data_IF_395354471670
#
_entry.id   IF_395354471670
#
_cell.length_a   1.000
_cell.length_b   1.000
_cell.length_c   1.000
_cell.angle_alpha   90.00
_cell.angle_beta   90.00
_cell.angle_gamma   90.00
#
_symmetry.space_group_name_H-M   'P 1'
#
loop_
_entity.id
_entity.type
_entity.pdbx_description
1 polymer ?
#
# COMPACT_ATOMS: atom_id res chain seq x y z
N UNK A 1 -0.39 -4.67 11.87
CA UNK A 1 0.64 -3.68 12.55
C UNK A 1 1.01 -3.66 10.67
N UNK A 2 1.81 -2.67 10.85
CA UNK A 2 2.65 -2.04 9.43
C UNK A 2 3.77 -2.13 10.04
N UNK A 3 4.67 -2.74 9.42
CA UNK A 3 5.73 -2.52 9.03
C UNK A 3 6.64 -2.13 8.38
N UNK A 4 7.48 -0.92 8.20
CA UNK A 4 7.97 -0.38 7.44
C UNK A 4 9.31 -1.02 7.28
N UNK A 5 10.21 -1.28 5.97
CA UNK A 5 11.21 -1.72 5.84
C UNK A 5 12.27 -0.68 5.06
N UNK A 6 11.96 0.05 4.99
CA UNK A 6 12.96 1.37 4.78
C UNK A 6 12.01 2.68 4.63
N UNK A 7 12.46 3.48 5.76
CA UNK A 7 11.61 4.38 6.34
C UNK A 7 11.80 5.96 5.48
N UNK A 8 13.36 5.72 4.56
CA UNK A 8 13.60 6.95 3.74
C UNK A 8 12.68 7.12 2.65
N UNK A 9 12.34 5.63 2.28
CA UNK A 9 11.74 5.78 0.81
C UNK A 9 10.03 5.96 1.02
N UNK A 10 9.56 5.56 2.38
CA UNK A 10 8.52 6.16 2.80
C UNK A 10 8.09 7.29 3.40
N UNK A 11 9.14 8.20 3.98
CA UNK A 11 9.03 9.60 4.28
C UNK A 11 8.65 10.15 2.83
N UNK A 12 9.94 9.91 1.81
CA UNK A 12 9.47 10.29 0.16
C UNK A 12 8.34 9.99 -0.42
N UNK A 13 7.65 9.15 -0.13
CA UNK A 13 6.57 9.15 -0.49
C UNK A 13 5.31 9.89 0.06
N UNK A 14 5.50 9.71 1.21
CA UNK A 14 4.32 10.77 2.27
C UNK A 14 4.75 12.01 1.77
N UNK A 15 5.89 12.86 1.44
CA UNK A 15 6.16 13.69 1.55
C UNK A 15 5.58 14.45 -0.21
N UNK A 16 5.56 13.44 -0.89
CA UNK A 16 5.14 13.38 -2.58
C UNK A 16 3.79 13.49 -2.14
N UNK A 17 3.24 12.79 -1.83
CA UNK A 17 1.49 12.51 -1.64
C UNK A 17 0.47 14.02 -0.77
N UNK A 18 1.50 14.60 -0.27
CA UNK A 18 1.12 15.34 0.64
C UNK A 18 1.44 16.65 -0.50
N UNK A 19 2.53 17.31 -1.04
CA UNK A 19 2.50 17.82 -1.74
C UNK A 19 1.47 17.65 -3.29
N UNK A 20 0.82 16.75 -3.69
CA UNK A 20 0.44 16.06 -4.39
C UNK A 20 -1.34 16.44 -4.09
N UNK A 21 -1.57 16.71 -2.91
CA UNK A 21 -2.97 16.93 -2.54
C UNK A 21 -3.52 15.47 -2.38
N UNK A 22 -2.52 14.43 -2.39
CA UNK A 22 -3.30 13.08 -2.03
C UNK A 22 -2.97 11.75 -0.84
N UNK A 23 -2.83 12.89 0.21
CA UNK A 23 -2.11 12.13 1.23
C UNK A 23 -3.50 11.48 2.28
N UNK A 24 -4.53 12.58 2.48
CA UNK A 24 -5.72 12.52 2.96
C UNK A 24 -7.05 12.47 2.15
N UNK A 25 -7.67 11.63 2.31
CA UNK A 25 -9.51 11.87 1.96
C UNK A 25 -9.43 13.45 1.71
N UNK A 26 -9.85 14.29 0.71
CA UNK A 26 -10.61 15.42 0.69
C UNK A 26 -11.91 15.29 0.51
N UNK A 27 -12.73 13.62 0.36
CA UNK A 27 -13.74 13.58 -0.08
C UNK A 27 -13.97 13.60 -1.70
N UNK A 28 -13.15 13.95 -2.05
CA UNK A 28 -13.47 13.30 -3.77
C UNK A 28 -12.78 12.41 -4.67
N UNK A 29 -11.35 12.04 -3.65
CA UNK A 29 -10.57 10.41 -4.31
C UNK A 29 -10.58 9.73 -2.88
N UNK A 30 -10.93 8.14 -3.54
CA UNK A 30 -10.95 7.13 -2.90
C UNK A 30 -9.91 6.45 -2.66
N UNK A 31 -8.66 7.17 -3.07
CA UNK A 31 -7.77 6.46 -3.22
C UNK A 31 -6.47 7.32 -2.75
N UNK A 32 -6.68 8.09 -1.71
CA UNK A 32 -5.19 8.84 -0.48
C UNK A 32 -4.73 7.66 0.07
N UNK A 33 -3.32 8.08 0.09
CA UNK A 33 -2.19 7.12 0.62
C UNK A 33 -2.39 6.69 1.96
N UNK A 34 -3.19 7.74 3.25
CA UNK A 34 -3.54 7.08 4.11
C UNK A 34 -4.11 6.51 4.37
N UNK A 35 -5.29 6.03 3.80
CA UNK A 35 -6.79 5.32 3.91
C UNK A 35 -6.22 4.20 3.14
N UNK A 36 -5.01 3.71 2.14
CA UNK A 36 -4.54 2.71 1.94
C UNK A 36 -3.64 2.05 2.96
N UNK A 37 -2.82 3.12 3.63
CA UNK A 37 -1.68 2.60 4.69
C UNK A 37 -2.43 2.03 5.59
N UNK A 38 -3.79 2.89 6.01
CA UNK A 38 -4.44 1.88 7.16
C UNK A 38 -5.44 0.86 6.85
N UNK A 39 -6.02 0.90 5.61
CA UNK A 39 -6.67 -0.70 5.00
C UNK A 39 -4.96 -1.54 5.29
N UNK A 40 -3.81 -1.82 4.86
CA UNK A 40 -3.22 -2.90 4.88
C UNK A 40 -2.90 -2.67 6.52
N UNK A 41 -2.79 -1.59 7.49
CA UNK A 41 -2.57 -1.54 8.67
C UNK A 41 -3.04 -3.01 9.59
N UNK A 42 -4.76 -2.94 8.93
CA UNK A 42 -5.93 -3.56 9.45
C UNK A 42 -6.30 -4.13 9.12
N UNK A 43 -5.77 -5.03 7.93
CA UNK A 43 -6.05 -6.23 7.10
C UNK A 43 -6.52 -6.94 7.98
N UNK A 44 -5.93 -7.81 8.72
CA UNK A 44 -6.21 -8.97 9.58
C UNK A 44 -6.86 -9.17 10.51
N UNK A 45 -7.30 -7.18 11.19
CA UNK A 45 -8.21 -7.10 11.96
C UNK A 45 -7.10 -7.98 13.49
N UNK A 46 -8.30 -8.20 14.59
CA UNK A 46 -7.44 -8.71 15.98
C UNK A 46 -7.91 -9.72 16.40
N UNK A 47 -7.68 -10.27 17.16
CA UNK A 47 -7.50 -11.64 17.92
C UNK A 47 -8.62 -10.85 19.43
N UNK A 48 -8.91 -12.11 19.82
CA UNK A 48 -10.09 -12.38 20.95
C UNK A 48 -8.98 -11.46 21.64
N UNK A 49 -7.88 -11.44 22.05
CA UNK A 49 -7.26 -10.62 23.69
C UNK A 49 -6.39 -9.44 22.39
N UNK A 50 -7.02 -8.59 21.36
CA UNK A 50 -6.47 -7.55 21.06
C UNK A 50 -5.32 -7.64 20.07
N UNK A 51 -4.67 -8.62 20.01
CA UNK A 51 -3.27 -9.06 19.33
C UNK A 51 -3.70 -8.75 17.85
N UNK A 52 -2.50 -8.37 16.68
CA UNK A 52 -2.31 -8.34 15.01
C UNK A 52 -2.61 -9.71 14.87
N UNK A 53 -3.90 -10.42 13.91
CA UNK A 53 -3.46 -11.44 13.55
C UNK A 53 -3.00 -11.68 12.25
N UNK A 54 -2.40 -10.56 11.87
CA UNK A 54 -1.72 -10.42 10.70
C UNK A 54 -0.76 -9.10 10.61
N UNK A 55 0.29 -9.26 9.97
CA UNK A 55 1.31 -8.40 9.83
C UNK A 55 1.15 -7.95 8.60
N UNK A 56 2.02 -6.31 7.98
CA UNK A 56 2.41 -6.17 6.48
C UNK A 56 3.88 -5.54 7.09
N UNK A 57 4.26 -5.89 6.14
CA UNK A 57 5.87 -5.81 5.60
C UNK A 57 5.91 -4.52 4.97
N UNK A 58 6.04 -3.24 4.28
CA UNK A 58 6.05 -2.38 3.71
C UNK A 58 7.65 -2.08 3.49
N UNK A 59 7.88 -2.23 1.76
CA UNK A 59 9.29 -2.46 0.91
C UNK A 59 9.23 -1.38 -0.37
N UNK A 60 10.29 -0.54 -0.61
CA UNK A 60 10.36 -0.09 -1.58
C UNK A 60 9.59 -1.09 -2.87
N UNK A 61 8.84 -0.19 -3.67
CA UNK A 61 8.59 -1.18 -5.33
C UNK A 61 9.46 -0.52 -6.12
N UNK A 62 9.38 -0.63 -7.04
CA UNK A 62 10.59 -0.50 -8.54
C UNK A 62 9.86 0.92 -9.08
N UNK A 63 8.44 0.62 -9.21
CA UNK A 63 8.39 2.39 -9.69
C UNK A 63 8.18 2.92 -8.42
N UNK A 64 8.06 4.56 -9.01
CA UNK A 64 8.58 5.31 -8.19
C UNK A 64 7.20 5.98 -7.33
N UNK A 65 7.33 6.11 -6.37
CA UNK A 65 6.35 6.83 -5.14
C UNK A 65 5.22 5.39 -4.79
N UNK A 66 5.50 3.93 -4.75
CA UNK A 66 4.73 2.58 -4.93
C UNK A 66 5.57 1.99 -3.67
N UNK A 67 4.40 1.29 -3.40
CA UNK A 67 5.46 -0.03 -2.24
C UNK A 67 4.64 -1.24 -2.59
N UNK A 68 6.05 -2.48 -2.51
CA UNK A 68 5.87 -3.80 -2.63
C UNK A 68 5.41 -3.89 -0.99
N UNK A 69 4.74 -5.16 -1.18
CA UNK A 69 3.83 -5.24 0.54
C UNK A 69 4.12 -6.96 0.61
N UNK A 70 3.87 -7.27 1.76
CA UNK A 70 4.17 -8.44 1.82
C UNK A 70 3.19 -8.51 3.08
N UNK A 71 1.43 -9.87 3.04
CA UNK A 71 1.05 -9.46 4.37
C UNK A 71 1.36 -11.18 5.14
N UNK A 72 1.62 -10.99 6.38
CA UNK A 72 2.20 -12.44 6.78
C UNK A 72 0.99 -12.78 8.26
N UNK A 73 0.63 -14.14 8.48
CA UNK A 73 0.06 -14.31 9.03
C UNK A 73 0.57 -15.06 10.33
N UNK A 74 0.16 -15.44 11.55
CA UNK A 74 1.02 -16.22 12.78
C UNK A 74 0.29 -17.44 12.72
N UNK A 75 1.28 -19.02 12.47
CA UNK A 75 0.66 -19.68 12.67
C UNK A 75 0.19 -20.22 14.12
N UNK A 76 0.32 -21.63 14.43
CA UNK A 76 0.01 -21.79 15.70
C UNK A 76 0.86 -22.29 16.19
N UNK A 77 2.22 -22.33 15.94
CA UNK A 77 3.56 -22.41 16.75
C UNK A 77 4.08 -20.99 16.89
N UNK A 78 3.06 -19.62 16.50
CA UNK A 78 3.48 -18.53 16.91
C UNK A 78 4.63 -17.61 16.04
N UNK A 79 4.79 -18.38 14.44
CA UNK A 79 5.69 -17.95 13.48
C UNK A 79 4.82 -17.33 12.67
N UNK A 80 5.62 -16.66 11.61
CA UNK A 80 4.95 -15.46 10.50
C UNK A 80 5.37 -16.13 9.71
N UNK A 81 3.96 -16.70 8.34
CA UNK A 81 4.15 -17.27 7.27
C UNK A 81 3.63 -16.18 6.44
N UNK A 82 4.63 -16.27 5.19
CA UNK A 82 4.37 -15.67 4.41
C UNK A 82 2.57 -16.14 3.58
N UNK A 83 1.17 -15.13 3.72
CA UNK A 83 0.51 -15.43 3.39
C UNK A 83 0.28 -14.69 1.55
N UNK A 84 0.13 -13.57 1.22
CA UNK A 84 0.48 -13.69 -0.34
C UNK A 84 1.13 -12.00 0.48
N UNK A 85 1.68 -11.21 -1.41
CA UNK A 85 2.25 -10.03 -1.42
C UNK A 85 1.62 -9.70 -2.47
N UNK A 86 1.91 -8.23 -2.74
CA UNK A 86 1.65 -7.50 -3.65
C UNK A 86 1.90 -6.06 -3.78
N UNK A 87 0.96 -5.44 -4.50
CA UNK A 87 1.71 -3.89 -4.73
C UNK A 87 0.94 -2.31 -4.05
N UNK A 88 1.17 -1.56 -3.41
CA UNK A 88 -0.04 -0.18 -3.09
C UNK A 88 0.99 0.34 -4.23
N UNK A 89 0.69 0.23 -5.02
CA UNK A 89 0.86 1.39 -6.74
C UNK A 89 0.79 3.01 -6.43
N UNK A 90 1.08 3.68 -7.04
CA UNK A 90 0.81 5.36 -7.04
C UNK A 90 0.34 5.11 -8.49
N UNK A 91 -1.31 5.84 -8.99
CA UNK A 91 -1.55 5.75 -10.55
C UNK A 91 -1.42 6.96 -10.35
N UNK A 92 -1.57 7.98 -11.80
CA UNK A 92 -1.35 9.38 -12.20
C UNK A 92 -1.08 9.36 -13.88
N UNK A 93 -1.11 10.80 -14.02
CA UNK A 93 -1.10 10.82 -15.62
C UNK A 93 0.49 10.36 -15.78
N UNK A 94 1.29 10.18 -14.90
CA UNK A 94 2.40 9.74 -15.44
C UNK A 94 2.87 8.07 -15.60
N UNK A 95 2.07 7.05 -15.01
CA UNK A 95 1.94 6.02 -15.75
C UNK A 95 0.70 5.81 -16.56
N UNK A 96 -0.20 6.90 -17.20
CA UNK A 96 -1.14 6.97 -18.36
C UNK A 96 -2.57 6.36 -17.23
N UNK A 97 -2.81 7.16 -16.01
CA UNK A 97 -3.59 6.53 -14.83
C UNK A 97 -3.98 4.91 -14.85
N UNK A 98 -3.11 4.44 -14.63
CA UNK A 98 -3.09 2.77 -14.66
C UNK A 98 -3.56 1.85 -16.29
N UNK A 99 -3.22 2.71 -16.59
CA UNK A 99 -3.43 2.00 -18.45
C UNK A 99 -2.52 0.71 -18.42
N UNK A 100 -1.85 0.34 -17.80
CA UNK A 100 -0.43 -0.50 -18.10
C UNK A 100 0.64 -0.16 -18.15
N UNK A 101 0.96 0.94 -18.17
CA UNK A 101 1.98 2.35 -18.89
C UNK A 101 3.59 1.81 -17.94
N UNK A 102 4.90 2.38 -18.79
CA UNK A 102 6.03 2.58 -17.28
C UNK A 102 5.20 4.01 -16.67
N UNK A 103 5.77 3.82 -14.95
CA UNK A 103 6.68 3.18 -14.69
C UNK A 103 5.93 2.07 -13.65
N UNK A 104 4.52 2.02 -13.65
CA UNK A 104 3.89 1.06 -13.04
C UNK A 104 3.74 -0.24 -13.46
N UNK A 105 3.16 -0.18 -14.54
CA UNK A 105 3.17 -1.62 -15.67
C UNK A 105 1.42 -2.60 -14.61
N UNK A 106 0.97 -1.77 -14.04
CA UNK A 106 -0.85 -2.13 -13.51
C UNK A 106 -1.69 -1.80 -14.43
N UNK A 107 -2.47 -2.45 -14.50
CA UNK A 107 -3.75 -2.15 -15.53
C UNK A 107 -4.80 -1.75 -14.55
N UNK A 108 -5.61 -0.89 -14.35
CA UNK A 108 -7.06 -0.61 -14.28
C UNK A 108 -7.92 -0.61 -15.15
N UNK A 109 -9.34 -0.99 -14.55
CA UNK A 109 -10.40 -1.06 -15.39
C UNK A 109 -11.00 0.11 -15.76
N UNK A 110 -10.71 1.38 -14.64
CA UNK A 110 -10.89 2.50 -15.06
C UNK A 110 -9.75 3.43 -14.47
N UNK A 111 -9.58 4.29 -15.69
CA UNK A 111 -8.53 5.51 -15.31
C UNK A 111 -8.51 5.79 -13.03
N UNK A 112 -7.45 5.46 -13.08
CA UNK A 112 -7.41 5.69 -11.72
C UNK A 112 -6.23 6.91 -11.10
N UNK A 113 -6.24 7.52 -10.07
CA UNK A 113 -5.24 8.57 -9.42
C UNK A 113 -5.46 8.50 -7.79
N UNK A 114 -4.10 8.53 -7.76
CA UNK A 114 -3.54 8.21 -6.21
C UNK A 114 -3.50 6.78 -5.86
N UNK A 115 -3.01 5.99 -4.12
CA UNK A 115 -2.86 4.66 -4.52
C UNK A 115 -3.98 3.29 -4.53
N UNK A 116 -3.25 2.70 -5.32
CA UNK A 116 -4.49 1.38 -5.45
C UNK A 116 -3.68 -0.02 -4.86
N UNK A 117 -4.38 -0.94 -4.01
CA UNK A 117 -3.37 -2.46 -3.77
C UNK A 117 -4.06 -3.20 -4.88
N UNK A 118 -2.80 -4.04 -5.61
CA UNK A 118 -2.68 -4.79 -6.77
C UNK A 118 -1.92 -5.98 -5.97
N UNK A 119 -2.34 -7.11 -6.36
CA UNK A 119 -2.36 -8.63 -5.66
C UNK A 119 -2.45 -9.45 -7.11
#
# INVERSE_FOLDING_TARGET
MLIIENQKHFDEVVAFAKTVGLYEDDGKTSNALASKLKYLETYGGKDADGNDRMRVRLAPDFAPFSFFFVIEKRNDSGQWRTLFNGGLLFHGRHDGNGSGSAPTFAVTLEPTVGWSVHT
#
